data_IF_560655600319
#
_entry.id   IF_560655600319
#
_cell.length_a   1.000
_cell.length_b   1.000
_cell.length_c   1.000
_cell.angle_alpha   90.00
_cell.angle_beta   90.00
_cell.angle_gamma   90.00
#
_symmetry.space_group_name_H-M   'P 1'
#
loop_
_entity.id
_entity.type
_entity.pdbx_description
1 polymer ?
#
# COMPACT_ATOMS: atom_id res chain seq x y z
N UNK A 1 9.17 11.08 -27.65
CA UNK A 1 8.43 12.50 -27.02
C UNK A 1 9.61 12.70 -26.64
N UNK A 2 10.17 14.08 -26.83
CA UNK A 2 11.04 15.11 -25.59
C UNK A 2 10.59 15.61 -24.69
N UNK A 3 10.67 15.35 -23.44
CA UNK A 3 10.24 16.34 -21.94
C UNK A 3 11.61 16.93 -21.86
N UNK A 4 10.93 18.09 -21.83
CA UNK A 4 11.92 19.23 -21.65
C UNK A 4 12.30 18.95 -20.43
N UNK A 5 13.90 19.71 -20.08
CA UNK A 5 14.46 19.78 -19.12
C UNK A 5 14.43 20.47 -18.10
N UNK A 6 14.84 20.37 -16.59
CA UNK A 6 14.30 20.45 -15.20
C UNK A 6 14.62 22.35 -15.06
N UNK A 7 13.49 22.84 -14.80
CA UNK A 7 13.25 24.58 -14.30
C UNK A 7 13.89 24.09 -12.59
N UNK A 8 15.13 24.35 -12.07
CA UNK A 8 15.08 24.22 -10.36
C UNK A 8 13.94 25.34 -10.08
N UNK A 9 13.03 25.06 -9.37
CA UNK A 9 12.10 25.48 -8.61
C UNK A 9 12.46 25.57 -7.10
N UNK A 10 12.69 26.34 -6.36
CA UNK A 10 13.32 26.11 -4.56
C UNK A 10 12.17 26.71 -4.52
N UNK A 11 10.94 25.77 -3.75
CA UNK A 11 9.95 26.16 -2.73
C UNK A 11 10.11 25.24 -1.56
N UNK A 12 9.83 26.20 -0.28
CA UNK A 12 9.47 25.84 0.59
C UNK A 12 9.69 24.34 1.22
N UNK A 13 9.98 24.01 2.54
CA UNK A 13 9.37 22.70 3.57
C UNK A 13 8.95 21.74 2.76
N UNK A 14 9.85 20.88 1.93
CA UNK A 14 9.06 19.69 2.13
C UNK A 14 9.02 18.92 3.00
N UNK A 15 7.38 18.86 3.77
CA UNK A 15 6.77 17.51 4.32
C UNK A 15 6.81 16.41 3.52
N UNK A 16 8.33 15.42 3.60
CA UNK A 16 8.36 14.18 3.02
C UNK A 16 7.58 13.65 3.29
N UNK A 17 6.28 12.98 3.47
CA UNK A 17 5.61 12.28 3.80
C UNK A 17 6.66 10.56 3.93
N UNK A 18 7.24 10.24 4.76
CA UNK A 18 7.76 9.10 4.67
C UNK A 18 6.85 7.43 4.99
N UNK A 19 6.69 6.94 4.62
CA UNK A 19 5.93 5.68 4.93
C UNK A 19 6.77 4.57 5.66
N UNK A 20 6.96 3.90 6.53
CA UNK A 20 7.91 2.71 6.53
C UNK A 20 7.77 1.75 5.44
N UNK A 21 6.46 1.79 4.67
CA UNK A 21 6.73 0.56 3.55
C UNK A 21 7.20 1.02 2.12
N UNK A 22 7.45 2.42 2.10
CA UNK A 22 8.64 2.68 1.36
C UNK A 22 10.12 2.17 1.24
N UNK A 23 10.50 1.40 0.80
CA UNK A 23 12.17 1.28 0.36
C UNK A 23 12.79 2.28 1.01
N UNK A 24 13.49 1.82 1.69
CA UNK A 24 14.78 3.23 2.41
C UNK A 24 15.30 3.80 1.32
N UNK A 25 15.10 4.83 0.94
CA UNK A 25 16.22 5.93 0.00
C UNK A 25 15.59 5.86 -1.59
N UNK A 26 14.81 5.35 -1.29
CA UNK A 26 14.18 4.95 -2.81
C UNK A 26 13.82 6.35 -3.56
N UNK A 27 14.07 6.52 -4.83
CA UNK A 27 14.64 8.01 -5.69
C UNK A 27 13.49 7.90 -6.28
N UNK A 28 12.33 6.87 -6.35
CA UNK A 28 11.42 7.39 -7.13
C UNK A 28 10.44 8.49 -5.94
N UNK A 29 9.79 8.98 -6.96
CA UNK A 29 9.02 10.52 -6.21
C UNK A 29 7.80 10.97 -7.24
N UNK A 30 6.84 11.45 -6.85
CA UNK A 30 5.70 11.70 -7.93
C UNK A 30 5.63 12.89 -6.75
N UNK A 31 5.77 14.43 -7.17
CA UNK A 31 5.84 15.93 -6.58
C UNK A 31 4.15 16.83 -7.22
N UNK A 32 2.91 16.50 -5.93
CA UNK A 32 1.96 17.38 -6.24
C UNK A 32 1.84 18.37 -5.84
N UNK A 33 1.25 20.12 -6.52
CA UNK A 33 1.41 21.11 -6.26
C UNK A 33 -0.14 21.45 -6.04
N UNK A 34 -0.81 21.65 -4.61
CA UNK A 34 -2.01 22.21 -5.25
C UNK A 34 -1.93 23.52 -5.64
N UNK A 35 -2.47 23.60 -6.66
CA UNK A 35 -2.99 25.53 -7.43
C UNK A 35 -4.43 25.83 -6.46
N UNK A 36 -4.09 27.07 -5.50
CA UNK A 36 -5.49 27.27 -5.15
C UNK A 36 -6.31 28.46 -6.19
N UNK A 37 -5.24 28.91 -7.44
CA UNK A 37 -6.30 29.80 -7.95
C UNK A 37 -7.28 29.24 -8.60
N UNK A 38 -6.45 28.12 -9.47
CA UNK A 38 -7.40 27.56 -9.86
C UNK A 38 -7.89 26.14 -9.34
N UNK A 39 -7.84 26.11 -8.40
CA UNK A 39 -8.60 25.06 -7.29
C UNK A 39 -8.30 23.63 -7.99
N UNK A 40 -6.52 22.95 -8.28
CA UNK A 40 -6.92 22.00 -8.88
C UNK A 40 -5.34 21.58 -8.45
N UNK A 41 -5.21 20.03 -8.49
CA UNK A 41 -3.63 19.49 -8.48
C UNK A 41 -2.54 19.45 -9.63
N UNK A 42 -1.41 20.03 -9.43
CA UNK A 42 -0.64 19.85 -10.65
C UNK A 42 0.63 19.03 -9.99
N UNK A 43 0.86 17.96 -11.11
CA UNK A 43 2.12 17.12 -11.07
C UNK A 43 3.35 18.08 -11.55
N UNK A 44 4.48 18.37 -10.36
CA UNK A 44 5.94 18.78 -10.79
C UNK A 44 6.54 18.19 -11.37
N UNK A 45 6.92 16.74 -10.71
CA UNK A 45 8.19 16.36 -11.11
C UNK A 45 7.51 14.58 -10.94
N UNK A 46 7.55 13.95 -11.53
CA UNK A 46 8.16 12.69 -11.37
C UNK A 46 9.27 12.31 -12.11
N UNK A 47 9.54 10.93 -10.86
CA UNK A 47 11.12 10.47 -10.60
C UNK A 47 10.59 9.05 -10.65
N UNK A 48 10.06 8.16 -12.01
CA UNK A 48 9.93 6.12 -11.47
C UNK A 48 11.38 5.56 -11.77
N UNK A 49 12.48 6.71 -11.28
CA UNK A 49 14.01 5.53 -11.32
C UNK A 49 13.65 5.17 -9.83
N UNK A 50 14.03 3.14 -9.52
CA UNK A 50 13.63 2.76 -8.25
C UNK A 50 14.99 1.71 -8.38
N UNK A 51 15.40 2.07 -6.78
CA UNK A 51 16.63 0.92 -6.41
C UNK A 51 16.52 0.18 -5.89
N UNK A 52 15.30 -1.00 -6.69
CA UNK A 52 14.74 -1.97 -5.83
C UNK A 52 13.77 -2.54 -6.93
N UNK A 53 13.70 -3.97 -6.91
CA UNK A 53 12.69 -4.67 -7.91
C UNK A 53 11.43 -4.30 -7.49
N UNK A 54 10.53 -4.00 -9.01
CA UNK A 54 9.00 -3.73 -8.78
C UNK A 54 8.65 -4.52 -9.41
N UNK A 55 7.56 -5.63 -8.72
CA UNK A 55 6.98 -6.24 -9.51
C UNK A 55 5.53 -6.34 -8.80
N UNK A 56 4.55 -7.06 -9.83
CA UNK A 56 2.98 -7.42 -9.17
C UNK A 56 2.93 -8.27 -7.95
N UNK A 57 4.02 -8.75 -7.63
CA UNK A 57 3.86 -9.97 -6.94
C UNK A 57 3.76 -9.06 -5.59
N UNK A 58 4.84 -8.73 -5.81
CA UNK A 58 5.71 -7.69 -4.17
C UNK A 58 3.97 -6.77 -3.91
N UNK A 59 3.09 -6.12 -5.03
CA UNK A 59 2.18 -5.38 -4.89
C UNK A 59 1.43 -6.19 -4.45
N UNK A 60 0.87 -7.53 -4.44
CA UNK A 60 -0.07 -7.97 -3.83
C UNK A 60 -0.18 -8.55 -2.42
N UNK A 61 1.22 -8.24 -2.12
CA UNK A 61 1.65 -8.56 -0.68
C UNK A 61 1.18 -7.06 0.23
N UNK A 62 0.98 -6.30 -0.24
CA UNK A 62 0.89 -4.78 0.58
C UNK A 62 -0.35 -4.92 1.44
N UNK A 63 -0.14 -4.26 2.12
CA UNK A 63 -1.78 -4.73 3.03
C UNK A 63 -3.04 -4.16 2.79
N UNK A 64 -3.39 -2.93 2.05
CA UNK A 64 -4.24 -2.29 1.24
C UNK A 64 -4.55 -3.83 0.30
N UNK A 65 -4.02 -4.82 -0.38
CA UNK A 65 -4.53 -6.11 -1.50
C UNK A 65 -5.03 -6.92 -0.34
N UNK A 66 -4.44 -7.29 1.00
CA UNK A 66 -4.39 -8.21 1.68
C UNK A 66 -5.67 -8.33 2.64
N UNK A 67 -6.34 -6.61 2.32
CA UNK A 67 -7.27 -6.37 3.40
C UNK A 67 -8.54 -7.23 3.13
N UNK A 68 -8.99 -7.19 3.91
CA UNK A 68 -10.26 -8.32 4.17
C UNK A 68 -11.49 -7.27 3.54
N UNK A 69 -12.53 -7.93 2.93
CA UNK A 69 -14.02 -7.06 2.85
C UNK A 69 -14.78 -7.51 4.01
N UNK A 70 -15.93 -7.09 4.12
CA UNK A 70 -16.78 -7.46 5.07
C UNK A 70 -17.07 -9.16 4.80
N UNK A 71 -17.60 -9.51 4.11
CA UNK A 71 -18.19 -10.81 3.82
C UNK A 71 -16.78 -11.75 3.93
N UNK A 72 -15.76 -11.54 4.07
CA UNK A 72 -14.44 -12.33 4.07
C UNK A 72 -14.33 -12.46 5.85
N UNK A 73 -14.46 -11.36 6.58
CA UNK A 73 -13.96 -11.00 7.81
C UNK A 73 -15.31 -11.51 8.56
N UNK A 74 -16.75 -11.60 7.99
CA UNK A 74 -17.75 -12.60 8.46
C UNK A 74 -17.57 -13.63 8.22
N UNK A 75 -16.95 -14.45 7.44
CA UNK A 75 -16.61 -15.85 7.27
C UNK A 75 -15.07 -15.84 8.34
N UNK A 76 -14.73 -15.29 8.32
CA UNK A 76 -13.30 -15.48 9.58
C UNK A 76 -13.56 -15.06 10.89
N UNK A 77 -14.35 -14.31 11.25
CA UNK A 77 -14.17 -13.89 12.82
C UNK A 77 -14.91 -15.10 13.43
N UNK A 78 -16.43 -16.05 13.00
CA UNK A 78 -16.51 -17.28 13.96
C UNK A 78 -15.05 -18.40 14.50
N UNK A 79 -14.63 -18.33 13.00
CA UNK A 79 -13.64 -19.19 12.89
C UNK A 79 -12.10 -18.67 13.89
N UNK A 80 -11.75 -17.80 14.14
CA UNK A 80 -11.09 -16.78 14.89
C UNK A 80 -11.41 -17.25 16.52
N UNK A 81 -12.89 -17.01 16.41
CA UNK A 81 -13.46 -16.96 18.23
C UNK A 81 -13.93 -18.65 18.27
N UNK A 82 -13.83 -19.78 17.76
CA UNK A 82 -13.52 -20.87 17.82
C UNK A 82 -12.17 -21.49 17.95
N UNK A 83 -10.99 -20.35 17.94
CA UNK A 83 -9.65 -20.84 18.31
C UNK A 83 -8.84 -21.74 16.91
N UNK A 84 -9.53 -22.07 15.64
CA UNK A 84 -9.18 -22.26 14.86
C UNK A 84 -7.33 -21.67 14.43
N UNK A 85 -6.60 -22.81 14.12
CA UNK A 85 -5.23 -22.68 13.96
C UNK A 85 -5.23 -21.14 12.75
N UNK A 86 -4.91 -20.52 12.77
CA UNK A 86 -4.80 -19.11 11.64
C UNK A 86 -3.85 -19.98 10.27
N UNK A 87 -2.87 -20.15 10.29
CA UNK A 87 -2.35 -20.92 9.23
C UNK A 87 -3.76 -21.60 8.31
N UNK A 88 -4.35 -22.26 9.12
CA UNK A 88 -5.42 -23.56 8.03
C UNK A 88 -7.00 -22.18 7.38
N UNK A 89 -7.16 -21.23 8.58
CA UNK A 89 -8.01 -19.86 7.78
C UNK A 89 -7.33 -18.93 6.59
N UNK A 90 -6.04 -19.00 6.62
CA UNK A 90 -5.26 -18.43 5.41
C UNK A 90 -5.20 -19.54 4.43
N UNK A 91 -5.15 -20.49 4.67
CA UNK A 91 -5.10 -21.59 3.49
C UNK A 91 -6.67 -21.42 2.53
N UNK A 92 -7.13 -21.48 3.28
CA UNK A 92 -8.70 -21.67 2.82
C UNK A 92 -9.09 -20.11 2.32
N UNK A 93 -8.73 -18.87 2.68
CA UNK A 93 -8.56 -17.64 2.06
C UNK A 93 -8.35 -17.50 1.05
N UNK A 94 -6.92 -17.96 0.81
CA UNK A 94 -6.19 -18.01 -0.29
C UNK A 94 -6.68 -19.27 -1.44
N UNK A 95 -7.30 -20.16 -1.23
CA UNK A 95 -8.22 -20.79 -2.26
C UNK A 95 -9.23 -19.84 -2.66
N UNK A 96 -10.41 -19.35 -1.79
CA UNK A 96 -11.23 -19.06 -2.04
C UNK A 96 -11.10 -17.62 -2.77
N UNK A 97 -9.98 -16.40 -2.79
CA UNK A 97 -10.17 -14.60 -2.46
C UNK A 97 -9.13 -14.80 -3.54
N UNK A 98 -7.66 -15.64 -3.55
CA UNK A 98 -6.64 -15.51 -4.57
C UNK A 98 -5.94 -14.64 -3.28
N UNK A 99 -6.15 -13.99 -2.69
CA UNK A 99 -5.35 -12.97 -1.46
C UNK A 99 -4.53 -13.13 -0.73
N UNK A 100 -3.63 -12.66 -0.90
CA UNK A 100 -2.23 -12.79 0.03
C UNK A 100 -1.81 -12.65 1.46
N UNK A 101 -3.02 -13.41 1.82
CA UNK A 101 -3.67 -12.88 3.51
C UNK A 101 -2.40 -13.94 4.35
N UNK A 102 -2.11 -13.55 5.44
CA UNK A 102 -1.03 -13.86 6.74
C UNK A 102 -1.73 -13.90 7.87
N UNK A 103 -1.00 -14.82 8.62
CA UNK A 103 -1.26 -15.57 9.88
C UNK A 103 -1.48 -14.09 11.03
N UNK A 104 -0.68 -12.88 10.37
CA UNK A 104 -0.71 -11.42 11.29
C UNK A 104 -1.86 -10.76 11.26
N UNK A 105 -2.37 -10.89 9.83
CA UNK A 105 -3.79 -10.82 10.08
C UNK A 105 -5.16 -11.06 10.25
N UNK A 106 -4.71 -12.14 10.51
CA UNK A 106 -6.01 -12.68 11.81
C UNK A 106 -5.77 -12.19 12.97
N UNK A 107 -4.49 -11.97 13.50
CA UNK A 107 -4.11 -11.66 14.75
C UNK A 107 -4.53 -10.07 15.04
N UNK A 108 -4.38 -9.42 13.45
CA UNK A 108 -4.81 -8.12 14.13
C UNK A 108 -6.43 -8.17 14.00
N UNK A 109 -7.06 -8.89 13.26
CA UNK A 109 -8.78 -9.13 13.29
C UNK A 109 -8.92 -9.73 14.70
N UNK A 110 -8.36 -10.70 15.82
CA UNK A 110 -8.30 -10.75 16.80
C UNK A 110 -8.61 -9.62 18.03
N UNK A 111 -7.39 -8.58 17.52
CA UNK A 111 -7.17 -7.98 18.20
C UNK A 111 -7.93 -6.00 18.30
N UNK A 112 -8.36 -6.41 16.66
CA UNK A 112 -9.33 -5.46 16.44
C UNK A 112 -10.65 -5.19 17.59
N UNK A 113 -10.46 -4.95 18.96
CA UNK A 113 -12.00 -5.21 19.44
C UNK A 113 -11.76 -3.66 19.98
#
# INVERSE_FOLDING_TARGET
MKVPHSQSVNFGAEKLRSSPRTMKDCPAKIIVAARRASQQLEVMAVNLEYNHEVSPETYKAYSECRQLNEEEVNFVRPLIELNVRPSLIVKKLRQETGKAVIAKDMHNLKCAR
#
